data_IF_417332711329
#
_entry.id   IF_417332711329
#
_cell.length_a   1.000
_cell.length_b   1.000
_cell.length_c   1.000
_cell.angle_alpha   90.00
_cell.angle_beta   90.00
_cell.angle_gamma   90.00
#
_symmetry.space_group_name_H-M   'P 1'
#
loop_
_entity.id
_entity.type
_entity.pdbx_description
1 polymer ?
#
# COMPACT_ATOMS: atom_id res chain seq x y z
N UNK A 1 -3.31 21.31 42.26
CA UNK A 1 -4.35 21.81 41.79
C UNK A 1 -3.38 22.50 40.37
N UNK A 2 -3.54 22.27 38.86
CA UNK A 2 -3.79 23.38 38.36
C UNK A 2 -3.21 21.81 36.48
N UNK A 3 -4.54 21.45 35.98
CA UNK A 3 -4.28 21.30 34.63
C UNK A 3 -3.87 22.35 34.13
N UNK A 4 -3.04 22.18 32.53
CA UNK A 4 -2.50 22.90 31.72
C UNK A 4 -2.98 22.16 30.36
N UNK A 5 -4.31 22.79 30.29
CA UNK A 5 -4.85 22.50 28.54
C UNK A 5 -3.75 23.37 27.51
N UNK A 6 -3.14 21.75 26.60
CA UNK A 6 -2.72 22.37 25.85
C UNK A 6 -3.26 22.23 24.55
N UNK A 7 -3.81 23.89 24.14
CA UNK A 7 -4.89 24.04 22.68
C UNK A 7 -3.60 24.27 21.77
N UNK A 8 -3.95 23.16 20.32
CA UNK A 8 -3.38 22.72 19.35
C UNK A 8 -3.67 24.50 18.45
N UNK A 9 -2.68 25.16 18.69
CA UNK A 9 -3.06 26.29 16.97
C UNK A 9 -2.98 25.40 15.87
N UNK A 10 -4.31 25.10 14.71
CA UNK A 10 -4.11 24.85 13.40
C UNK A 10 -4.31 26.34 12.79
N UNK A 11 -3.10 27.01 12.59
CA UNK A 11 -2.92 28.39 11.66
C UNK A 11 -3.21 27.69 9.83
N UNK A 12 -4.30 27.95 9.37
CA UNK A 12 -4.04 27.76 7.86
C UNK A 12 -3.91 28.82 7.01
N UNK A 13 -2.64 28.94 7.23
CA UNK A 13 -2.50 29.50 5.58
C UNK A 13 -2.23 29.48 4.35
N UNK A 14 -3.54 29.32 3.42
CA UNK A 14 -3.84 29.36 2.06
C UNK A 14 -2.08 29.92 1.35
N UNK A 15 -1.21 29.44 1.07
CA UNK A 15 -0.56 29.75 -0.28
C UNK A 15 -0.56 28.61 -0.89
N UNK A 16 -0.88 28.77 -2.30
CA UNK A 16 -1.26 27.88 -3.35
C UNK A 16 0.86 27.94 -3.99
N UNK A 17 1.10 26.72 -4.33
CA UNK A 17 2.09 26.36 -4.83
C UNK A 17 3.18 25.71 -3.81
N UNK A 18 3.17 24.24 -3.35
CA UNK A 18 4.16 23.49 -3.00
C UNK A 18 4.08 22.25 -3.09
N UNK A 19 4.79 21.11 -3.52
CA UNK A 19 5.47 20.14 -3.27
C UNK A 19 4.86 19.60 -1.99
N UNK A 20 3.52 19.09 -1.96
CA UNK A 20 3.61 18.60 -0.59
C UNK A 20 4.67 17.21 0.33
N UNK A 21 5.30 18.10 0.77
CA UNK A 21 6.58 17.52 1.65
C UNK A 21 6.12 17.44 2.91
N UNK A 22 5.41 17.23 3.67
CA UNK A 22 4.95 16.95 5.18
C UNK A 22 6.35 17.05 6.13
N UNK A 23 7.42 17.81 6.79
CA UNK A 23 8.30 17.17 7.84
C UNK A 23 7.23 17.32 8.95
N UNK A 24 7.83 16.13 9.31
CA UNK A 24 7.27 15.88 11.31
C UNK A 24 9.02 15.84 11.49
N UNK A 25 8.72 16.72 12.69
CA UNK A 25 9.81 16.72 13.55
C UNK A 25 9.26 16.27 14.91
N UNK A 26 10.00 14.81 15.30
CA UNK A 26 10.38 14.42 16.81
C UNK A 26 12.12 14.63 16.76
N UNK A 27 12.09 14.61 18.47
CA UNK A 27 13.45 15.00 18.74
C UNK A 27 14.80 14.15 18.55
N UNK A 28 14.83 13.35 17.54
CA UNK A 28 16.07 12.40 17.25
C UNK A 28 15.94 12.14 15.86
N UNK A 29 15.50 12.14 15.04
CA UNK A 29 15.91 11.52 13.26
C UNK A 29 14.33 12.63 12.42
N UNK A 30 15.10 12.90 11.49
CA UNK A 30 13.96 13.75 10.04
C UNK A 30 14.34 12.56 9.39
N UNK A 31 12.91 11.77 9.21
CA UNK A 31 12.34 11.20 8.70
C UNK A 31 11.81 12.13 7.67
N UNK A 32 12.05 12.54 6.37
CA UNK A 32 11.60 12.46 4.73
C UNK A 32 10.20 11.33 4.43
N UNK A 33 9.23 11.64 5.46
CA UNK A 33 7.98 10.92 4.84
C UNK A 33 7.25 11.26 3.56
N UNK A 34 8.76 10.67 2.13
CA UNK A 34 8.50 10.71 0.64
C UNK A 34 6.94 10.46 0.67
N UNK A 35 5.94 11.55 0.42
CA UNK A 35 4.32 11.41 -0.47
C UNK A 35 3.96 10.43 -1.10
N UNK A 36 4.35 9.07 -1.02
CA UNK A 36 4.15 7.80 -2.40
C UNK A 36 3.10 7.17 -1.58
N UNK A 37 2.30 6.28 -3.11
CA UNK A 37 0.80 6.11 -3.21
C UNK A 37 1.31 4.92 -3.13
N UNK A 38 1.05 3.63 -2.09
CA UNK A 38 1.33 2.13 -2.75
C UNK A 38 -0.40 1.59 -2.78
N UNK A 39 -0.21 1.52 -3.98
CA UNK A 39 -1.57 0.69 -4.56
C UNK A 39 -1.09 -1.09 -4.72
N UNK A 40 -1.53 -1.78 -4.75
CA UNK A 40 -1.48 -2.93 -4.56
C UNK A 40 -3.03 -3.80 -4.84
N UNK A 41 -3.02 -4.29 -6.00
CA UNK A 41 -4.20 -5.00 -6.43
C UNK A 41 -4.04 -6.60 -6.91
N UNK A 42 -5.08 -7.14 -6.37
CA UNK A 42 -5.00 -8.89 -6.63
C UNK A 42 -6.10 -9.24 -7.42
N UNK A 43 -5.49 -9.91 -8.50
CA UNK A 43 -6.39 -10.75 -9.36
C UNK A 43 -6.62 -12.38 -8.91
N UNK A 44 -7.68 -12.71 -8.34
CA UNK A 44 -7.94 -14.19 -7.74
C UNK A 44 -9.26 -14.67 -8.18
N UNK A 45 -9.05 -16.15 -8.49
CA UNK A 45 -10.04 -17.10 -8.61
C UNK A 45 -10.92 -17.47 -7.33
N UNK A 46 -10.39 -16.96 -6.21
CA UNK A 46 -10.84 -17.13 -5.30
C UNK A 46 -12.13 -16.37 -4.93
N UNK A 47 -13.26 -17.40 -4.50
CA UNK A 47 -14.52 -16.63 -4.78
C UNK A 47 -14.96 -15.62 -3.20
N UNK A 48 -15.66 -14.77 -3.80
CA UNK A 48 -15.98 -13.50 -2.84
C UNK A 48 -15.98 -13.55 -1.30
N UNK A 49 -17.12 -14.68 -1.23
CA UNK A 49 -17.63 -15.37 0.27
C UNK A 49 -16.22 -16.14 0.94
N UNK A 50 -14.92 -16.24 0.32
CA UNK A 50 -13.74 -16.55 1.00
C UNK A 50 -13.50 -15.32 1.37
N UNK A 51 -13.03 -14.59 0.80
CA UNK A 51 -12.15 -13.20 0.92
C UNK A 51 -12.79 -12.34 2.39
N UNK A 52 -11.75 -12.53 3.20
CA UNK A 52 -12.12 -11.71 4.30
C UNK A 52 -12.23 -10.34 4.49
N UNK A 53 -12.65 -9.28 4.96
CA UNK A 53 -11.96 -8.03 5.20
C UNK A 53 -11.34 -7.61 5.49
N UNK A 54 -10.85 -8.72 6.63
CA UNK A 54 -9.13 -9.15 7.57
C UNK A 54 -8.45 -8.69 6.81
N UNK A 55 -8.35 -9.04 5.31
CA UNK A 55 -6.92 -9.37 4.08
C UNK A 55 -7.00 -8.20 3.92
N UNK A 56 -7.56 -6.98 3.44
CA UNK A 56 -7.32 -5.72 3.11
C UNK A 56 -7.00 -4.96 4.29
N UNK A 57 -7.49 -4.69 5.63
CA UNK A 57 -6.95 -4.13 6.48
C UNK A 57 -5.83 -4.36 7.05
N UNK A 58 -4.94 -5.63 7.33
CA UNK A 58 -4.02 -6.53 7.31
C UNK A 58 -3.08 -5.85 6.34
N UNK A 59 -3.44 -6.07 4.69
CA UNK A 59 -2.13 -5.64 3.64
C UNK A 59 -1.93 -4.33 3.99
N UNK A 60 -2.97 -3.63 4.42
CA UNK A 60 -2.74 -2.15 4.20
C UNK A 60 -1.68 -1.93 5.64
N UNK A 61 -1.74 -2.00 6.55
CA UNK A 61 -0.79 -1.68 7.52
C UNK A 61 0.62 -2.40 7.20
N UNK A 62 0.42 -3.72 6.66
CA UNK A 62 1.91 -4.66 6.55
C UNK A 62 2.58 -3.55 5.01
N UNK A 63 1.67 -3.10 4.47
CA UNK A 63 2.49 -2.70 2.84
C UNK A 63 2.73 -0.81 4.17
N UNK A 64 2.38 0.03 4.53
CA UNK A 64 2.11 0.65 5.13
C UNK A 64 3.58 0.75 5.90
N UNK A 65 3.69 -0.15 6.99
CA UNK A 65 5.11 -0.48 7.16
C UNK A 65 6.28 -0.97 6.56
N UNK A 66 6.13 -2.03 5.88
CA UNK A 66 7.07 -2.54 4.47
C UNK A 66 7.88 -1.18 3.70
N UNK A 67 6.50 -0.43 3.10
CA UNK A 67 7.39 0.70 2.16
C UNK A 67 7.47 2.19 3.12
N UNK A 68 7.36 2.13 4.78
CA UNK A 68 7.79 2.86 5.43
C UNK A 68 6.61 4.59 4.83
N UNK A 69 5.23 4.39 4.75
CA UNK A 69 4.47 5.44 4.54
C UNK A 69 3.55 5.27 5.32
N UNK A 70 2.42 6.78 6.06
CA UNK A 70 1.15 6.50 5.80
C UNK A 70 0.13 5.19 5.83
N UNK A 71 -0.46 4.63 6.35
CA UNK A 71 -1.65 3.94 6.25
C UNK A 71 -2.67 4.82 5.09
N UNK A 72 -3.09 6.12 5.40
CA UNK A 72 -3.63 6.86 4.80
C UNK A 72 -3.52 6.88 3.05
N UNK A 73 -2.01 6.66 2.62
CA UNK A 73 -1.82 6.80 1.33
C UNK A 73 -2.15 5.19 0.47
N UNK A 74 -2.02 4.09 1.53
CA UNK A 74 -2.04 2.83 1.01
C UNK A 74 -3.64 2.45 0.33
N UNK A 75 -3.47 1.94 -0.96
CA UNK A 75 -4.92 1.73 -1.28
C UNK A 75 -4.54 0.00 -1.55
N UNK A 76 -5.35 -0.80 -1.26
CA UNK A 76 -5.76 -2.22 -1.50
C UNK A 76 -7.02 -2.54 -2.47
N UNK A 77 -6.39 -3.10 -3.08
CA UNK A 77 -7.59 -3.50 -4.26
C UNK A 77 -7.76 -5.44 -4.10
N UNK A 78 -8.95 -5.68 -4.41
CA UNK A 78 -9.00 -7.23 -4.15
C UNK A 78 -10.30 -7.33 -5.23
N UNK A 79 -9.95 -8.24 -6.70
CA UNK A 79 -10.90 -8.57 -7.91
C UNK A 79 -10.87 -10.17 -7.33
N UNK A 80 -12.01 -10.62 -6.67
CA UNK A 80 -12.12 -12.25 -6.39
C UNK A 80 -13.27 -12.54 -7.59
N UNK A 81 -13.50 -13.78 -7.74
CA UNK A 81 -14.26 -14.60 -8.52
C UNK A 81 -13.77 -14.93 -9.96
N UNK A 82 -12.83 -14.36 -10.22
CA UNK A 82 -11.61 -14.35 -11.46
C UNK A 82 -11.80 -15.83 -12.36
N UNK A 83 -11.95 -15.89 -13.63
CA UNK A 83 -11.71 -16.82 -14.51
C UNK A 83 -10.26 -16.81 -14.57
N UNK A 84 -9.40 -17.70 -14.01
CA UNK A 84 -8.16 -17.79 -13.85
C UNK A 84 -7.49 -19.75 -13.54
N UNK A 85 -6.34 -19.38 -14.63
CA UNK A 85 -5.47 -21.06 -14.50
C UNK A 85 -4.36 -20.80 -14.21
N UNK A 86 -3.79 -21.33 -13.35
CA UNK A 86 -1.78 -21.23 -13.53
C UNK A 86 -1.10 -22.66 -13.25
N UNK A 87 -0.49 -22.51 -13.92
CA UNK A 87 0.24 -23.51 -14.41
C UNK A 87 -0.76 -24.89 -14.92
N UNK A 88 -1.69 -24.76 -15.57
CA UNK A 88 -2.51 -25.83 -16.35
C UNK A 88 -3.97 -25.69 -15.48
N UNK A 89 -3.87 -25.50 -14.29
CA UNK A 89 -5.22 -25.83 -13.27
C UNK A 89 -5.59 -24.63 -12.86
N UNK A 90 -6.71 -24.70 -12.24
CA UNK A 90 -7.80 -24.31 -11.84
C UNK A 90 -7.48 -23.78 -9.69
N UNK A 91 -6.69 -24.34 -9.25
CA UNK A 91 -6.72 -24.36 -7.79
C UNK A 91 -6.33 -22.87 -7.71
N UNK A 92 -6.52 -22.37 -6.53
CA UNK A 92 -6.13 -20.76 -5.83
C UNK A 92 -4.90 -20.15 -6.11
N UNK A 93 -5.37 -19.50 -6.90
CA UNK A 93 -4.00 -18.59 -7.52
C UNK A 93 -4.30 -16.91 -7.28
N UNK A 94 -3.28 -16.19 -7.60
CA UNK A 94 -3.58 -14.52 -7.77
C UNK A 94 -1.84 -14.24 -8.63
N UNK A 95 -2.97 -13.15 -9.41
CA UNK A 95 -1.82 -12.42 -10.15
C UNK A 95 -1.62 -10.83 -9.25
N UNK A 96 -1.32 -10.50 -9.02
CA UNK A 96 -1.36 -8.70 -8.24
C UNK A 96 -0.34 -8.03 -9.30
N UNK A 97 -0.43 -6.81 -8.59
CA UNK A 97 0.37 -5.85 -8.84
C UNK A 97 0.84 -5.11 -7.87
N UNK A 98 2.03 -4.48 -7.10
CA UNK A 98 2.33 -3.58 -6.33
C UNK A 98 3.01 -2.21 -7.00
N UNK A 99 2.14 -0.95 -7.15
CA UNK A 99 2.64 -0.02 -7.92
C UNK A 99 3.16 1.18 -7.02
N UNK A 100 4.20 2.05 -6.64
CA UNK A 100 4.51 2.51 -5.47
C UNK A 100 5.13 4.14 -5.87
N UNK A 101 5.35 5.07 -5.67
CA UNK A 101 6.41 6.44 -5.61
C UNK A 101 7.59 5.78 -4.74
N UNK A 102 8.77 5.06 -5.37
CA UNK A 102 9.62 4.84 -4.62
C UNK A 102 9.46 4.20 -3.67
N UNK A 103 10.17 2.98 -3.07
CA UNK A 103 10.13 1.92 -2.10
C UNK A 103 10.19 0.73 -3.20
N UNK A 104 10.21 0.45 -4.38
CA UNK A 104 10.42 -0.49 -4.72
C UNK A 104 11.37 -1.33 -5.10
N UNK A 105 12.62 -0.33 -5.46
CA UNK A 105 13.50 -1.45 -6.18
C UNK A 105 14.62 -1.31 -5.08
N UNK A 106 15.17 -2.58 -4.88
CA UNK A 106 16.32 -3.57 -4.07
C UNK A 106 15.44 -3.96 -3.00
N UNK A 107 13.96 -3.74 -3.43
CA UNK A 107 13.01 -4.53 -2.08
C UNK A 107 12.00 -5.48 -2.36
N UNK A 108 11.87 -6.31 -3.89
CA UNK A 108 10.86 -6.88 -4.54
C UNK A 108 10.81 -8.05 -3.92
N UNK A 109 11.77 -8.40 -3.50
CA UNK A 109 12.33 -10.19 -3.32
C UNK A 109 11.29 -9.73 -1.19
N UNK A 110 11.85 -9.00 -0.31
CA UNK A 110 11.25 -8.91 0.64
C UNK A 110 9.32 -8.36 0.54
N UNK A 111 8.95 -7.52 -0.51
CA UNK A 111 7.80 -7.76 -0.79
C UNK A 111 6.81 -8.52 -1.39
N UNK A 112 7.50 -9.73 -2.05
CA UNK A 112 7.14 -10.75 -2.74
C UNK A 112 6.75 -11.69 -1.50
N UNK A 113 7.99 -11.66 -0.03
CA UNK A 113 7.62 -12.68 0.73
C UNK A 113 6.50 -11.90 1.45
N UNK A 114 6.17 -11.23 1.54
CA UNK A 114 5.32 -10.61 2.70
C UNK A 114 4.24 -10.35 2.28
N UNK A 115 4.11 -10.31 0.76
CA UNK A 115 2.44 -10.03 0.08
C UNK A 115 1.91 -11.78 0.14
N UNK A 116 2.89 -12.41 -0.52
CA UNK A 116 2.74 -14.08 -0.56
C UNK A 116 2.10 -14.55 0.60
N UNK A 117 2.72 -14.48 1.96
CA UNK A 117 2.21 -14.82 2.98
C UNK A 117 0.89 -13.69 3.60
N UNK A 118 0.96 -13.22 3.09
CA UNK A 118 -0.77 -12.63 3.80
C UNK A 118 -1.58 -13.24 2.64
N UNK A 119 -1.83 -13.25 1.73
CA UNK A 119 -2.56 -14.30 0.65
C UNK A 119 -2.35 -15.69 0.84
N UNK A 120 -1.50 -16.27 1.23
CA UNK A 120 -1.52 -17.69 1.98
C UNK A 120 -2.42 -17.55 2.99
N UNK A 121 -1.99 -16.83 3.68
CA UNK A 121 -2.70 -16.57 5.48
C UNK A 121 -4.19 -16.65 5.28
N UNK A 122 -4.84 -15.40 4.31
CA UNK A 122 -6.35 -15.29 4.04
C UNK A 122 -7.31 -15.85 2.95
N UNK A 123 -6.27 -15.99 1.66
CA UNK A 123 -6.96 -16.22 0.82
C UNK A 123 -6.50 -18.29 0.33
N UNK A 124 -5.83 -18.45 1.44
CA UNK A 124 -5.11 -19.95 0.80
C UNK A 124 -4.21 -20.27 0.18
N UNK A 125 -4.05 -19.36 -1.15
CA UNK A 125 -3.26 -19.80 -1.73
C UNK A 125 -1.75 -19.68 -1.99
N UNK A 126 -1.22 -20.85 -2.19
CA UNK A 126 0.58 -21.11 -2.53
C UNK A 126 1.08 -20.32 -3.17
N UNK A 127 2.03 -19.91 -2.01
CA UNK A 127 3.39 -19.12 -2.99
C UNK A 127 3.73 -18.89 -4.18
N UNK A 128 4.20 -20.29 -4.58
CA UNK A 128 4.07 -20.91 -6.10
C UNK A 128 3.30 -20.57 -6.90
N UNK A 129 1.94 -20.45 -6.40
CA UNK A 129 0.42 -19.58 -7.73
C UNK A 129 0.62 -18.39 -7.38
N UNK A 130 2.17 -17.51 -6.91
CA UNK A 130 1.26 -16.15 -6.90
C UNK A 130 2.65 -15.30 -7.92
N UNK A 131 1.59 -14.53 -8.86
CA UNK A 131 2.99 -13.61 -9.10
C UNK A 131 2.57 -12.26 -9.68
N UNK A 132 3.32 -11.59 -8.94
CA UNK A 132 3.40 -9.55 -8.32
C UNK A 132 4.33 -8.99 -9.14
N UNK A 133 3.90 -8.11 -9.97
CA UNK A 133 4.54 -7.23 -10.91
C UNK A 133 4.83 -6.08 -10.09
N UNK A 134 5.67 -5.54 -10.32
CA UNK A 134 6.50 -4.20 -9.21
C UNK A 134 6.29 -3.36 -10.59
N UNK A 135 5.90 -2.06 -9.92
CA UNK A 135 5.62 -0.66 -10.48
C UNK A 135 6.69 0.68 -9.67
N UNK A 136 7.61 1.04 -9.67
CA UNK A 136 8.07 2.14 -9.35
C UNK A 136 7.75 3.31 -10.53
N UNK A 137 6.38 3.99 -9.66
CA UNK A 137 6.08 5.32 -10.28
C UNK A 137 6.68 6.57 -10.22
N UNK A 138 6.87 7.04 -11.39
CA UNK A 138 6.84 8.54 -11.44
C UNK A 138 5.91 9.76 -10.70
N UNK A 139 6.11 10.13 -9.56
CA UNK A 139 5.38 10.83 -8.98
C UNK A 139 4.66 11.83 -9.48
N UNK A 140 4.91 12.34 -10.86
CA UNK A 140 4.33 12.89 -12.17
C UNK A 140 3.14 12.46 -12.66
N UNK A 141 3.08 11.16 -12.69
CA UNK A 141 2.22 10.12 -13.43
C UNK A 141 1.22 9.61 -12.24
N UNK A 142 1.19 10.01 -11.38
CA UNK A 142 0.13 9.34 -10.35
C UNK A 142 -0.82 11.18 -9.69
N UNK A 143 -1.43 10.76 -9.98
CA UNK A 143 -2.96 12.07 -9.92
C UNK A 143 -3.37 11.66 -8.24
N UNK A 144 -3.50 12.79 -7.58
CA UNK A 144 -4.28 12.37 -6.28
C UNK A 144 -4.95 13.99 -6.12
N UNK A 145 -5.77 14.11 -5.25
CA UNK A 145 -6.40 14.93 -4.95
C UNK A 145 -7.03 16.46 -6.09
N UNK A 146 -7.59 16.29 -7.23
CA UNK A 146 -7.31 16.92 -8.41
C UNK A 146 -5.53 17.73 -8.77
N UNK A 147 -4.91 16.75 -8.66
CA UNK A 147 -3.09 17.53 -8.76
C UNK A 147 -2.55 15.82 -9.44
N UNK A 148 -0.90 16.51 -9.70
CA UNK A 148 0.24 15.04 -9.27
C UNK A 148 1.01 15.13 -8.14
N UNK A 149 1.69 14.04 -7.82
CA UNK A 149 2.68 14.13 -7.02
C UNK A 149 4.22 15.05 -7.21
N UNK A 150 4.09 15.34 -8.56
CA UNK A 150 5.11 15.33 -9.93
C UNK A 150 4.95 17.19 -9.52
#
# INVERSE_FOLDING_TARGET
>A
MRHMHLRTLVQSSCKNTHTHTHTYTTSAHTYTTSAAMPMFTVHTNVARSAVPAAFVSEATVELAKALRKPEQYVAVRVNPDQMMVFGGTDDPCALCSLGSIGGIDGLQEKHTKLLSELLKKHLGIPSDRVYISFENLKAANVGWNNSTFG
#
